data_IF_956037168918
#
_entry.id   IF_956037168918
#
_cell.length_a   1.000
_cell.length_b   1.000
_cell.length_c   1.000
_cell.angle_alpha   90.00
_cell.angle_beta   90.00
_cell.angle_gamma   90.00
#
_symmetry.space_group_name_H-M   'P 1'
#
loop_
_entity.id
_entity.type
_entity.pdbx_description
1 polymer ?
#
# COMPACT_ATOMS: atom_id res chain seq x y z
N UNK A 1 34.38 -12.83 6.28
CA UNK A 1 34.58 -12.83 7.90
C UNK A 1 32.89 -13.03 7.96
N UNK A 2 33.13 -14.07 9.56
CA UNK A 2 31.90 -14.79 9.94
C UNK A 2 31.91 -14.12 10.97
N UNK A 3 30.54 -12.94 11.00
CA UNK A 3 29.98 -12.42 12.27
C UNK A 3 29.50 -13.66 13.13
N UNK A 4 30.01 -13.45 14.44
CA UNK A 4 29.63 -14.57 15.41
C UNK A 4 28.82 -13.98 16.27
N UNK A 5 27.31 -13.71 15.80
CA UNK A 5 26.25 -13.27 16.91
C UNK A 5 25.95 -13.61 18.08
N UNK A 6 26.36 -14.68 18.47
CA UNK A 6 25.97 -15.14 19.77
C UNK A 6 27.26 -14.43 20.38
N UNK A 7 28.34 -14.29 20.42
CA UNK A 7 29.80 -13.81 21.15
C UNK A 7 29.46 -11.93 21.53
N UNK A 8 28.83 -11.40 20.10
CA UNK A 8 28.57 -10.32 20.61
C UNK A 8 27.12 -9.94 21.30
N UNK A 9 26.36 -10.76 20.99
CA UNK A 9 24.92 -10.37 21.97
C UNK A 9 25.44 -11.06 23.85
N UNK A 10 26.04 -11.52 23.86
CA UNK A 10 26.89 -11.77 25.20
C UNK A 10 27.73 -10.90 25.53
N UNK A 11 28.46 -10.24 24.86
CA UNK A 11 29.38 -9.13 25.08
C UNK A 11 28.32 -7.56 25.31
N UNK A 12 27.05 -7.11 24.84
CA UNK A 12 26.10 -6.70 24.49
C UNK A 12 25.44 -6.46 25.96
N UNK A 13 25.21 -7.75 26.83
CA UNK A 13 24.22 -8.02 27.56
C UNK A 13 25.76 -7.35 28.95
N UNK A 14 26.96 -7.48 28.83
CA UNK A 14 27.94 -7.78 30.17
C UNK A 14 27.87 -6.12 29.53
N UNK A 15 27.53 -4.92 28.84
CA UNK A 15 27.60 -3.49 29.01
C UNK A 15 26.66 -2.56 30.10
N UNK A 16 27.77 -1.92 29.81
CA UNK A 16 26.40 -0.99 30.71
C UNK A 16 25.14 -0.37 30.38
N UNK A 17 23.90 0.08 30.94
CA UNK A 17 22.80 0.61 30.61
C UNK A 17 23.16 1.77 29.44
N UNK A 18 24.22 2.73 29.38
CA UNK A 18 24.25 3.79 28.52
C UNK A 18 25.17 3.21 27.44
N UNK A 19 25.72 2.33 27.82
CA UNK A 19 26.63 1.63 26.37
C UNK A 19 25.75 1.07 25.80
N UNK A 20 24.41 0.23 26.12
CA UNK A 20 23.63 -0.27 25.58
C UNK A 20 22.51 0.53 24.63
N UNK A 21 22.38 1.70 25.25
CA UNK A 21 21.29 2.99 24.72
C UNK A 21 21.66 3.13 23.68
N UNK A 22 23.66 3.77 23.59
CA UNK A 22 24.54 4.41 22.79
C UNK A 22 24.13 3.00 21.17
N UNK A 23 24.29 1.85 21.51
CA UNK A 23 24.39 0.75 20.53
C UNK A 23 22.85 0.60 19.54
N UNK A 24 21.68 1.13 20.52
CA UNK A 24 20.27 1.04 20.16
C UNK A 24 20.38 2.31 18.97
N UNK A 25 20.98 3.47 19.42
CA UNK A 25 21.02 4.52 18.64
C UNK A 25 21.85 4.72 17.28
N UNK A 26 22.58 3.69 17.34
CA UNK A 26 24.08 3.40 15.99
C UNK A 26 23.21 2.13 15.50
N UNK A 27 22.29 1.69 16.20
CA UNK A 27 21.27 0.34 15.32
C UNK A 27 20.13 1.16 14.14
N UNK A 28 19.93 2.48 15.02
CA UNK A 28 18.43 3.18 13.84
C UNK A 28 19.63 4.08 13.13
N UNK A 29 20.64 4.69 13.66
CA UNK A 29 21.56 5.54 12.33
C UNK A 29 21.36 4.30 10.99
N UNK A 30 22.24 3.55 11.56
CA UNK A 30 22.42 2.08 10.05
C UNK A 30 21.23 1.85 10.10
N UNK A 31 20.30 1.53 10.31
CA UNK A 31 18.48 1.19 9.33
C UNK A 31 17.98 2.45 8.78
N UNK A 32 18.35 3.66 9.30
CA UNK A 32 17.81 4.34 8.29
C UNK A 32 18.98 4.54 7.21
N UNK A 33 20.17 4.52 6.96
CA UNK A 33 20.93 4.88 6.10
C UNK A 33 21.42 3.80 5.35
N UNK A 34 20.69 2.18 5.63
CA UNK A 34 20.71 1.10 5.09
C UNK A 34 19.07 0.65 5.32
N UNK A 35 18.08 1.77 4.78
CA UNK A 35 17.00 0.44 4.45
C UNK A 35 16.70 -0.94 3.80
N UNK A 36 16.59 -1.66 4.24
CA UNK A 36 16.17 -2.92 4.00
C UNK A 36 14.80 -2.48 3.12
N UNK A 37 15.38 -3.21 1.89
CA UNK A 37 14.00 -2.87 0.32
C UNK A 37 12.55 -3.29 1.70
N UNK A 38 11.85 -3.02 1.92
CA UNK A 38 10.88 -3.58 2.52
C UNK A 38 10.41 -4.85 1.32
N UNK A 39 10.19 -5.81 1.80
CA UNK A 39 9.26 -6.51 1.10
C UNK A 39 7.52 -6.11 1.41
N UNK A 40 7.68 -4.41 0.26
CA UNK A 40 6.81 -4.53 -0.30
C UNK A 40 6.68 -5.82 -1.07
N UNK A 41 5.31 -6.80 0.01
CA UNK A 41 4.76 -7.36 -0.95
C UNK A 41 3.71 -6.35 -1.87
N UNK A 42 3.59 -6.94 -2.91
CA UNK A 42 3.71 -5.48 -4.23
C UNK A 42 2.46 -5.34 -3.49
N UNK A 43 2.62 -4.15 -3.26
CA UNK A 43 1.49 -3.17 -2.47
C UNK A 43 0.24 -3.07 -3.63
N UNK A 44 -0.62 -3.48 -3.71
CA UNK A 44 -1.82 -4.02 -4.35
C UNK A 44 -1.79 -2.35 -4.95
N UNK A 45 -2.19 -1.97 -5.94
CA UNK A 45 -2.19 -1.12 -6.72
C UNK A 45 -4.01 -0.89 -6.47
N UNK A 46 -3.91 0.80 -5.85
CA UNK A 46 -4.95 0.84 -6.15
C UNK A 46 -6.50 0.18 -7.07
N UNK A 47 -5.70 -0.03 -8.46
CA UNK A 47 -6.91 -0.27 -9.19
C UNK A 47 -6.89 -1.73 -8.91
N UNK A 48 -6.05 -2.83 -8.80
CA UNK A 48 -6.19 -3.78 -8.39
C UNK A 48 -6.95 -4.28 -7.08
N UNK A 49 -6.98 -3.51 -6.13
CA UNK A 49 -7.81 -3.44 -4.76
C UNK A 49 -9.19 -3.36 -5.39
N UNK A 50 -9.32 -2.86 -6.01
CA UNK A 50 -11.09 -2.05 -6.77
C UNK A 50 -10.84 -3.28 -7.88
N UNK A 51 -10.17 -3.88 -8.54
CA UNK A 51 -10.85 -5.21 -9.16
C UNK A 51 -10.72 -6.50 -8.21
N UNK A 52 -10.31 -6.37 -7.65
CA UNK A 52 -10.91 -7.44 -6.25
C UNK A 52 -11.64 -7.60 -5.68
N UNK A 53 -12.48 -5.90 -5.25
CA UNK A 53 -13.58 -6.24 -4.88
C UNK A 53 -14.92 -6.15 -5.50
N UNK A 54 -14.72 -6.45 -7.08
CA UNK A 54 -15.42 -6.53 -7.95
C UNK A 54 -16.35 -5.05 -8.90
N UNK A 55 -15.27 -4.05 -8.34
CA UNK A 55 -16.09 -2.38 -8.24
C UNK A 55 -15.58 -1.96 -9.75
N UNK A 56 -14.49 -2.37 -10.51
CA UNK A 56 -13.88 -2.19 -11.73
C UNK A 56 -15.44 -2.87 -12.59
N UNK A 57 -16.11 -2.35 -13.29
CA UNK A 57 -16.97 -3.11 -14.08
C UNK A 57 -18.46 -3.48 -13.61
N UNK A 58 -18.65 -2.86 -12.48
CA UNK A 58 -19.42 -3.14 -11.89
C UNK A 58 -20.81 -2.39 -12.42
N UNK A 59 -20.76 -1.41 -13.25
CA UNK A 59 -21.57 -0.42 -14.60
C UNK A 59 -21.77 -1.10 -15.34
N UNK A 60 -22.95 -1.67 -15.87
CA UNK A 60 -23.14 -2.24 -16.76
C UNK A 60 -23.86 -0.87 -17.73
N UNK A 61 -22.83 -0.60 -18.94
CA UNK A 61 -22.81 0.81 -19.45
C UNK A 61 -23.82 -0.21 -21.10
N UNK A 62 -24.90 0.83 -21.11
CA UNK A 62 -24.99 0.65 -22.92
C UNK A 62 -24.57 0.28 -23.85
N UNK A 63 -24.09 -0.39 -24.02
CA UNK A 63 -22.95 -0.82 -25.91
C UNK A 63 -22.92 0.67 -26.27
N UNK A 64 -23.71 1.50 -26.43
CA UNK A 64 -23.42 2.81 -27.07
C UNK A 64 -23.68 4.30 -26.38
N UNK A 65 -23.51 4.09 -25.46
CA UNK A 65 -23.23 5.21 -24.09
C UNK A 65 -22.17 6.18 -24.81
N UNK A 66 -20.94 5.43 -24.98
CA UNK A 66 -19.96 6.54 -25.10
C UNK A 66 -20.02 7.49 -26.47
N UNK A 67 -21.27 7.00 -27.24
CA UNK A 67 -21.29 7.38 -28.57
C UNK A 67 -22.50 8.10 -28.25
N UNK A 68 -23.67 7.54 -27.26
CA UNK A 68 -25.41 8.42 -27.38
C UNK A 68 -25.37 9.05 -26.12
N UNK A 69 -24.44 9.36 -25.10
CA UNK A 69 -24.71 9.73 -24.18
C UNK A 69 -25.69 11.38 -24.12
N UNK A 70 -25.36 12.39 -25.08
CA UNK A 70 -26.41 13.48 -25.08
C UNK A 70 -27.93 13.03 -25.24
N UNK A 71 -28.33 11.94 -26.01
CA UNK A 71 -29.18 11.32 -26.18
C UNK A 71 -29.98 11.08 -25.00
N UNK A 72 -29.50 10.27 -24.20
CA UNK A 72 -29.49 9.65 -22.89
C UNK A 72 -29.56 11.05 -21.93
N UNK A 73 -28.67 11.70 -21.89
CA UNK A 73 -28.88 12.59 -20.93
C UNK A 73 -29.99 13.61 -21.11
N UNK A 74 -30.76 13.78 -22.72
CA UNK A 74 -31.47 14.54 -22.86
C UNK A 74 -32.81 14.08 -22.77
N UNK A 75 -33.13 13.07 -23.08
CA UNK A 75 -34.56 11.78 -23.26
C UNK A 75 -35.02 10.91 -21.94
N UNK A 76 -33.67 10.15 -22.04
CA UNK A 76 -33.76 8.73 -21.28
C UNK A 76 -33.80 8.90 -20.01
N UNK A 77 -32.80 9.88 -19.32
CA UNK A 77 -32.76 10.38 -17.88
C UNK A 77 -34.14 10.72 -16.91
N UNK A 78 -34.83 12.01 -18.35
CA UNK A 78 -36.13 12.60 -17.72
C UNK A 78 -37.42 11.44 -17.41
N UNK A 79 -37.50 11.14 -18.47
CA UNK A 79 -38.42 9.99 -18.79
C UNK A 79 -38.54 8.41 -17.31
N UNK A 80 -37.09 7.80 -17.14
CA UNK A 80 -37.04 6.99 -16.62
C UNK A 80 -36.44 6.95 -15.19
N UNK A 81 -36.14 7.93 -14.67
CA UNK A 81 -35.81 8.23 -13.31
C UNK A 81 -36.16 9.80 -12.58
N UNK A 82 -36.98 10.29 -13.70
CA UNK A 82 -37.66 11.55 -13.15
C UNK A 82 -39.10 11.07 -12.98
N UNK A 83 -39.50 10.46 -12.37
CA UNK A 83 -41.24 10.05 -12.18
C UNK A 83 -41.72 11.54 -10.53
N UNK A 84 -41.89 12.54 -10.88
CA UNK A 84 -42.67 13.31 -10.19
C UNK A 84 -44.31 12.75 -10.52
#
# INVERSE_FOLDING_TARGET
MVIKIAEISQDIDTLTEEAQILLLDFIQLLKKRYPKPENHHQQKSIYEKFDEIGLIGCCAVEENLSTTYKEVLANTLPNKYDHS
#
